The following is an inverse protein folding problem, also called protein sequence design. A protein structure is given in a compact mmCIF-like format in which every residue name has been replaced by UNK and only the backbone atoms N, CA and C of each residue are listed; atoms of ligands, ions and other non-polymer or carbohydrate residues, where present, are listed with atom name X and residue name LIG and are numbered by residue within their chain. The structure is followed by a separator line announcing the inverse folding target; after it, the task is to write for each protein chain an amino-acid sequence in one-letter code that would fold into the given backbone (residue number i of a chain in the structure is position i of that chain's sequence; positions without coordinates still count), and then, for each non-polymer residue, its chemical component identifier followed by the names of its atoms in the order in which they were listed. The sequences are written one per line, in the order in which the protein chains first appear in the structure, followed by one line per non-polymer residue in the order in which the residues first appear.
data_IF_002876185674
#
_entry.id   IF_002876185674
#
_cell.length_a   1.000
_cell.length_b   1.000
_cell.length_c   1.000
_cell.angle_alpha   90.00
_cell.angle_beta   90.00
_cell.angle_gamma   90.00
#
_symmetry.space_group_name_H-M   'P 1'
#
loop_
_entity.id
_entity.type
_entity.pdbx_description
1 polymer ?
#
# COMPACT_ATOMS: atom_id res chain seq x y z
N UNK A 1 -19.98 -35.40 -0.69
CA UNK A 1 -20.23 -34.09 -0.23
C UNK A 1 -19.21 -33.37 0.96
N UNK A 2 -18.92 -33.56 1.88
CA UNK A 2 -17.91 -32.80 2.83
C UNK A 2 -16.13 -32.17 2.15
N UNK A 3 -16.13 -33.36 1.48
CA UNK A 3 -14.84 -33.27 0.77
C UNK A 3 -14.96 -32.13 -0.87
N UNK A 4 -15.91 -32.42 -1.74
CA UNK A 4 -16.14 -31.47 -2.68
C UNK A 4 -16.36 -29.89 -1.84
N UNK A 5 -17.23 -29.64 -0.58
CA UNK A 5 -17.09 -28.61 -0.23
C UNK A 5 -16.09 -27.86 0.25
N UNK A 6 -14.86 -29.13 0.91
CA UNK A 6 -13.81 -28.36 1.24
C UNK A 6 -12.40 -28.07 0.22
N UNK A 7 -12.95 -28.87 -1.25
CA UNK A 7 -12.51 -28.58 -2.56
C UNK A 7 -12.54 -27.10 -3.03
N UNK A 8 -13.82 -26.65 -3.11
CA UNK A 8 -14.62 -25.80 -3.91
C UNK A 8 -14.00 -24.31 -2.77
N UNK A 9 -13.92 -24.58 -1.37
CA UNK A 9 -13.69 -23.39 -0.48
C UNK A 9 -11.92 -23.27 -0.59
N UNK A 10 -11.05 -24.24 -0.60
CA UNK A 10 -9.68 -24.12 -1.32
C UNK A 10 -9.65 -23.46 -2.63
N UNK A 11 -10.25 -23.77 -3.22
CA UNK A 11 -9.93 -23.15 -5.09
C UNK A 11 -10.85 -21.51 -4.96
N UNK A 12 -11.75 -21.43 -4.62
CA UNK A 12 -12.37 -19.78 -4.15
C UNK A 12 -11.56 -19.24 -3.11
N UNK A 13 -10.73 -19.71 -2.27
CA UNK A 13 -9.33 -19.35 -1.70
C UNK A 13 -8.29 -19.03 -2.19
N UNK A 14 -7.47 -19.55 -3.42
CA UNK A 14 -6.72 -19.50 -4.20
C UNK A 14 -7.35 -18.74 -4.82
N UNK A 15 -8.44 -18.51 -6.03
CA UNK A 15 -8.84 -17.58 -6.68
C UNK A 15 -8.44 -16.37 -6.00
N UNK A 16 -9.13 -16.15 -5.21
CA UNK A 16 -9.06 -14.40 -3.93
C UNK A 16 -7.68 -14.17 -4.13
N UNK A 17 -6.71 -14.78 -3.70
CA UNK A 17 -5.10 -14.92 -3.58
C UNK A 17 -4.57 -14.50 -4.54
N UNK A 18 -4.88 -15.10 -5.56
CA UNK A 18 -4.68 -14.82 -7.42
C UNK A 18 -4.79 -13.98 -7.97
N UNK A 19 -5.51 -13.37 -7.31
CA UNK A 19 -6.23 -11.91 -8.21
C UNK A 19 -5.94 -10.69 -7.34
N UNK A 20 -5.50 -10.96 -6.14
CA UNK A 20 -5.25 -9.84 -5.06
C UNK A 20 -3.65 -9.52 -5.31
N UNK A 21 -2.92 -10.91 -5.96
CA UNK A 21 -1.38 -11.14 -5.82
C UNK A 21 -1.07 -10.35 -7.43
N UNK A 22 -2.20 -10.46 -8.46
CA UNK A 22 -2.22 -10.22 -9.91
C UNK A 22 -2.25 -8.67 -9.46
N UNK A 23 -3.17 -8.15 -9.19
CA UNK A 23 -3.62 -6.69 -8.76
C UNK A 23 -2.43 -5.99 -8.61
N UNK A 24 -1.69 -6.82 -7.44
CA UNK A 24 -0.48 -5.75 -6.57
C UNK A 24 0.84 -5.77 -7.20
N UNK A 25 0.74 -7.20 -8.09
CA UNK A 25 2.34 -6.92 -9.06
C UNK A 25 1.73 -6.23 -10.33
N UNK A 26 0.53 -5.98 -11.04
CA UNK A 26 -0.10 -4.92 -12.29
C UNK A 26 0.49 -3.53 -11.52
N UNK A 27 -0.12 -3.07 -10.50
CA UNK A 27 0.59 -1.88 -9.98
C UNK A 27 1.97 -1.45 -9.72
N UNK A 28 2.77 -2.52 -9.35
CA UNK A 28 4.20 -3.15 -8.80
C UNK A 28 4.62 -2.37 -10.66
N UNK A 29 4.15 -3.19 -11.44
CA UNK A 29 4.43 -2.63 -13.17
C UNK A 29 4.36 -1.21 -13.70
N UNK A 30 2.83 -1.13 -13.03
CA UNK A 30 3.03 0.59 -13.24
C UNK A 30 3.73 1.60 -12.53
N UNK A 31 4.23 1.09 -11.62
CA UNK A 31 5.67 2.01 -11.00
C UNK A 31 7.22 2.08 -11.46
N UNK A 32 6.92 1.64 -12.67
CA UNK A 32 7.97 1.64 -13.69
C UNK A 32 7.53 2.52 -15.01
N UNK A 33 6.61 2.90 -14.86
CA UNK A 33 5.97 3.81 -16.42
C UNK A 33 6.29 4.92 -15.56
N UNK A 34 6.87 5.92 -16.59
CA UNK A 34 6.67 7.20 -16.69
C UNK A 34 5.43 7.42 -16.15
N UNK A 35 5.55 8.34 -14.99
CA UNK A 35 4.44 8.76 -14.04
C UNK A 35 5.30 10.21 -13.49
N UNK A 36 3.95 11.29 -12.79
CA UNK A 36 4.29 12.39 -11.86
C UNK A 36 4.98 12.03 -10.52
N UNK A 37 6.32 13.05 -10.55
CA UNK A 37 7.03 12.51 -9.42
C UNK A 37 5.97 12.15 -7.97
N UNK A 38 6.30 11.03 -7.25
CA UNK A 38 5.50 10.64 -5.78
C UNK A 38 4.34 10.15 -6.41
N UNK A 39 3.85 10.28 -7.59
CA UNK A 39 2.55 9.70 -7.77
C UNK A 39 2.99 8.06 -8.57
N UNK A 40 2.73 7.10 -7.51
CA UNK A 40 2.99 5.74 -7.65
C UNK A 40 2.16 5.09 -6.40
N UNK A 41 1.93 3.39 -7.21
CA UNK A 41 0.38 2.55 -6.56
C UNK A 41 1.42 2.37 -4.66
N UNK A 42 2.69 2.52 -4.69
CA UNK A 42 3.06 1.42 -4.20
C UNK A 42 2.32 2.19 -2.39
N UNK A 43 2.10 3.37 -2.21
CA UNK A 43 1.41 3.31 -0.39
C UNK A 43 0.06 2.45 -0.57
N UNK A 44 -0.98 2.67 -1.71
CA UNK A 44 -2.54 1.72 -1.79
C UNK A 44 -2.02 0.59 -1.74
N UNK A 45 -0.82 -0.18 -2.53
CA UNK A 45 -0.60 -1.56 -2.33
C UNK A 45 -0.03 -1.68 -0.92
N UNK A 46 0.90 -1.51 -0.42
CA UNK A 46 0.81 -1.41 1.25
C UNK A 46 -0.11 -1.81 2.02
N UNK A 47 -1.55 -0.92 2.10
CA UNK A 47 -3.09 -0.55 2.54
C UNK A 47 -3.97 -1.78 2.12
N UNK A 48 -3.78 -1.75 0.54
CA UNK A 48 -4.44 -3.13 0.42
C UNK A 48 -3.98 -4.70 0.92
N UNK A 49 -2.85 -4.98 0.49
CA UNK A 49 -1.83 -5.84 1.03
C UNK A 49 -2.31 -6.26 2.47
N UNK A 50 -2.16 -5.22 2.99
CA UNK A 50 -2.21 -5.12 4.96
C UNK A 50 -4.01 -5.81 5.28
N UNK A 51 -4.74 -5.17 4.38
CA UNK A 51 -6.49 -5.23 4.52
C UNK A 51 -7.09 -6.30 4.20
N UNK A 52 -6.07 -7.24 2.89
CA UNK A 52 -6.71 -8.16 2.50
C UNK A 52 -5.75 -9.64 2.72
N UNK A 53 -4.49 -9.83 3.06
CA UNK A 53 -4.10 -11.21 3.42
C UNK A 53 -3.98 -11.30 5.00
N UNK A 54 -4.89 -11.95 5.52
CA UNK A 54 -4.58 -12.49 6.79
C UNK A 54 -3.57 -13.15 7.46
N UNK A 55 -2.69 -13.60 6.39
CA UNK A 55 -1.31 -14.26 6.87
C UNK A 55 -0.34 -13.09 6.68
N UNK A 56 0.12 -12.45 7.71
CA UNK A 56 1.25 -11.09 8.44
C UNK A 56 1.79 -11.82 7.25
N UNK A 57 3.15 -11.82 7.03
CA UNK A 57 3.78 -12.56 6.41
C UNK A 57 3.92 -12.59 4.90
N UNK A 58 3.08 -12.72 4.16
CA UNK A 58 2.01 -12.78 2.76
C UNK A 58 1.99 -11.09 2.78
N UNK A 59 1.30 -9.82 4.08
CA UNK A 59 0.42 -8.74 3.63
C UNK A 59 1.85 -7.60 3.61
N UNK A 60 3.02 -8.56 4.23
CA UNK A 60 4.16 -7.54 4.44
C UNK A 60 4.83 -7.66 3.00
N UNK A 61 4.93 -9.10 2.75
CA UNK A 61 6.10 -9.29 1.71
C UNK A 61 5.79 -8.80 0.17
N UNK A 62 4.69 -9.26 -0.04
CA UNK A 62 4.15 -8.85 -1.45
C UNK A 62 4.22 -7.42 -1.80
N UNK A 63 3.54 -6.07 -1.12
CA UNK A 63 4.11 -4.74 -1.15
C UNK A 63 5.87 -4.69 -1.01
N UNK A 64 6.08 -4.94 -0.21
CA UNK A 64 7.74 -4.77 0.39
C UNK A 64 8.44 -5.54 -1.25
N UNK A 65 8.31 -6.32 -1.70
CA UNK A 65 9.13 -7.22 -2.97
C UNK A 65 8.90 -6.44 -3.93
N UNK A 66 7.71 -5.65 -4.22
CA UNK A 66 7.55 -5.40 -5.64
C UNK A 66 8.32 -3.66 -5.09
N UNK A 67 8.44 -3.00 -3.92
CA UNK A 67 9.09 -1.88 -3.75
C UNK A 67 10.44 -2.03 -3.99
N UNK A 68 11.14 -3.36 -3.41
CA UNK A 68 12.39 -3.67 -3.74
C UNK A 68 12.87 -4.60 -5.14
N UNK A 69 11.79 -4.94 -6.04
CA UNK A 69 11.69 -5.26 -7.64
C UNK A 69 12.19 -3.97 -8.04
N UNK A 70 10.80 -2.52 -8.01
CA UNK A 70 11.40 -1.59 -8.48
C UNK A 70 12.26 -0.76 -7.87
N UNK A 71 12.72 -0.98 -6.71
CA UNK A 71 14.25 0.24 -6.71
C UNK A 71 15.59 -0.49 -7.74
N UNK A 72 15.81 -1.83 -7.56
CA UNK A 72 16.36 -2.47 -8.23
C UNK A 72 16.75 -2.13 -9.62
N UNK A 73 15.84 -1.03 -10.18
CA UNK A 73 15.38 -0.07 -11.82
C UNK A 73 15.79 0.71 -11.45
N UNK A 74 15.16 1.52 -10.16
CA UNK A 74 15.48 2.80 -9.94
C UNK A 74 16.77 3.52 -9.48
N UNK A 75 17.21 2.49 -8.82
CA UNK A 75 18.98 2.45 -8.29
C UNK A 75 18.42 2.67 -6.66
N UNK A 76 19.39 2.11 -6.06
CA UNK A 76 19.59 1.76 -4.15
C UNK A 76 19.91 3.36 -3.98
N UNK A 77 19.31 3.98 -2.75
CA UNK A 77 19.42 5.39 -1.99
C UNK A 77 20.10 5.13 -0.91
N UNK A 78 20.43 6.03 -0.01
CA UNK A 78 21.50 6.44 1.30
C UNK A 78 19.55 6.01 2.13
N UNK A 79 18.33 6.25 2.36
CA UNK A 79 17.40 6.58 2.67
C UNK A 79 16.35 5.59 2.78
N UNK A 80 17.01 4.41 2.08
CA UNK A 80 15.83 2.81 1.48
C UNK A 80 15.01 2.56 2.52
N UNK A 81 16.03 2.12 3.41
CA UNK A 81 15.02 1.74 4.58
C UNK A 81 14.30 2.08 5.20
N UNK A 82 14.21 3.63 5.32
CA UNK A 82 12.92 4.63 6.15
C UNK A 82 12.17 4.53 4.85
N UNK A 83 11.80 4.60 3.84
CA UNK A 83 11.19 4.04 3.07
C UNK A 83 10.60 2.72 3.02
N UNK A 84 11.36 1.99 3.53
CA UNK A 84 10.83 0.45 3.47
C UNK A 84 9.86 0.49 5.23
N UNK A 85 10.29 1.02 5.78
CA UNK A 85 9.85 1.15 7.39
C UNK A 85 8.33 2.15 7.31
N UNK A 86 8.48 2.95 6.19
CA UNK A 86 7.26 3.68 5.89
C UNK A 86 6.44 3.19 5.32
N UNK A 87 6.54 2.08 4.18
CA UNK A 87 5.80 1.42 4.01
C UNK A 87 5.16 0.07 4.78
N UNK A 88 5.80 -0.69 5.49
CA UNK A 88 5.99 -1.54 6.41
C UNK A 88 4.72 -0.67 7.60
N UNK A 89 4.96 0.27 7.46
CA UNK A 89 3.68 0.81 8.94
C UNK A 89 2.66 1.64 7.99
N UNK A 90 2.45 1.32 6.83
CA UNK A 90 1.05 1.55 6.14
C UNK A 90 0.66 0.15 5.31
N UNK A 91 1.55 -1.18 5.74
CA UNK A 91 1.12 -2.21 5.76
C UNK A 91 0.19 -2.61 7.06
N UNK A 92 0.53 -2.11 8.18
CA UNK A 92 0.15 -1.87 9.61
C UNK A 92 -1.42 -1.33 9.40
N UNK A 93 -1.14 -0.44 9.15
CA UNK A 93 -2.81 0.29 8.70
C UNK A 93 -3.45 0.18 8.20
N UNK A 94 -3.35 -0.59 7.10
CA UNK A 94 -4.33 -1.50 6.16
C UNK A 94 -4.46 -2.90 7.19
N UNK A 95 -3.82 -3.50 8.17
CA UNK A 95 -4.48 -4.82 8.13
C UNK A 95 -5.53 -4.13 9.74
N UNK A 96 -5.63 -3.23 9.87
CA UNK A 96 -6.86 -2.53 10.88
C UNK A 96 -8.09 -1.97 9.91
N UNK A 97 -7.98 -2.13 8.67
CA UNK A 97 -8.91 -2.20 7.94
C UNK A 97 -9.74 -3.55 7.71
N UNK A 98 -9.01 -4.71 8.03
CA UNK A 98 -9.55 -5.95 7.60
C UNK A 98 -10.74 -6.13 8.44
N UNK A 99 -11.23 -5.61 9.11
CA UNK A 99 -12.59 -5.83 10.16
C UNK A 99 -13.78 -5.14 8.93
N UNK A 100 -13.27 -3.84 8.43
CA UNK A 100 -14.37 -3.53 7.34
C UNK A 100 -13.55 -2.26 6.28
N UNK A 101 -14.16 -2.44 5.27
CA UNK A 101 -13.62 -1.69 4.23
C UNK A 101 -14.92 -0.83 3.66
N UNK A 102 -15.03 0.07 4.35
CA UNK A 102 -16.19 1.40 4.16
C UNK A 102 -15.25 2.32 3.56
N UNK A 103 -15.78 2.71 2.28
CA UNK A 103 -15.31 3.84 1.81
C UNK A 103 -14.63 5.14 2.61
N UNK A 104 -15.13 5.75 3.75
CA UNK A 104 -14.78 6.63 4.71
C UNK A 104 -13.33 5.88 5.74
N UNK A 105 -13.58 4.57 5.62
CA UNK A 105 -12.25 4.00 6.51
C UNK A 105 -11.08 3.34 5.43
N UNK A 106 -11.21 3.44 4.11
CA UNK A 106 -10.74 2.99 2.94
C UNK A 106 -10.02 4.80 2.69
N UNK A 107 -10.74 5.45 2.73
CA UNK A 107 -10.01 6.99 2.59
C UNK A 107 -8.89 7.05 3.54
N UNK A 108 -9.69 7.17 5.08
CA UNK A 108 -8.61 7.34 6.42
C UNK A 108 -7.40 6.59 6.55
N UNK A 109 -7.36 5.78 5.95
CA UNK A 109 -6.37 4.38 6.00
C UNK A 109 -4.88 5.27 5.11
N UNK A 110 -5.92 5.14 3.46
CA UNK A 110 -5.06 6.06 2.41
C UNK A 110 -4.52 7.08 2.65
N UNK A 111 -5.08 8.18 3.40
CA UNK A 111 -4.93 9.58 4.25
C UNK A 111 -3.24 9.43 5.26
N UNK A 112 -3.91 8.47 6.22
CA UNK A 112 -2.85 8.42 7.38
C UNK A 112 -1.47 7.95 6.73
N UNK A 113 -1.71 6.66 5.72
CA UNK A 113 -0.48 5.71 4.71
C UNK A 113 0.45 7.25 4.40
N UNK A 114 -0.15 7.84 3.56
CA UNK A 114 0.49 8.94 3.10
C UNK A 114 0.98 9.96 4.08
N UNK A 115 -0.21 10.52 5.19
CA UNK A 115 1.05 11.10 5.88
C UNK A 115 2.02 10.98 6.81
N UNK A 116 1.80 9.54 7.20
CA UNK A 116 3.03 8.92 8.32
C UNK A 116 3.87 8.85 7.24
N UNK A 117 3.90 8.27 6.12
CA UNK A 117 4.92 8.33 5.17
C UNK A 117 5.99 9.96 4.50
N UNK A 118 5.00 10.89 4.56
CA UNK A 118 5.35 12.65 4.46
C UNK A 118 6.23 12.88 5.87
N UNK A 119 5.71 12.64 6.98
CA UNK A 119 6.29 12.96 7.87
C UNK A 119 7.68 12.25 8.26
N UNK A 120 7.47 10.68 8.00
CA UNK A 120 8.74 10.16 8.38
C UNK A 120 9.53 9.84 7.28
N UNK A 121 9.61 10.22 5.72
CA UNK A 121 10.14 10.37 5.20
C UNK A 121 11.18 11.62 5.19
N UNK A 122 10.81 12.50 5.51
CA UNK A 122 11.20 14.07 5.52
C UNK A 122 11.76 14.63 6.49
N UNK A 123 11.37 13.82 7.90
CA UNK A 123 12.07 14.08 8.56
C UNK A 123 13.49 13.26 8.66
N UNK A 124 13.46 11.95 8.21
CA UNK A 124 14.73 11.11 8.42
C UNK A 124 15.52 11.82 7.08
N UNK A 125 15.24 12.45 5.94
CA UNK A 125 15.99 13.35 4.80
C UNK A 125 16.51 14.31 5.91
N UNK A 126 15.75 15.49 6.45
CA UNK A 126 16.31 16.45 7.11
C UNK A 126 17.40 15.82 8.13
N UNK A 127 16.92 14.80 9.24
CA UNK A 127 18.36 14.40 10.52
C UNK A 127 19.45 13.74 9.71
N UNK A 128 19.35 13.13 8.38
CA UNK A 128 20.53 12.15 8.30
C UNK A 128 20.95 12.66 6.96
N UNK A 129 20.25 13.20 5.78
CA UNK A 129 20.40 13.82 4.60
C UNK A 129 21.36 14.78 4.94
N UNK A 130 22.04 15.36 3.85
CA UNK A 130 22.75 16.86 3.51
C UNK A 130 22.27 17.61 2.98
N UNK A 131 20.91 17.76 2.67
CA UNK A 131 20.20 18.85 1.86
C UNK A 131 19.66 20.15 2.31
N UNK A 132 19.45 19.67 3.92
CA UNK A 132 19.24 20.87 4.57
C UNK A 132 19.86 20.84 6.02
N UNK A 133 20.41 22.48 6.35
CA UNK A 133 20.99 22.75 7.81
C UNK A 133 20.14 21.90 8.89
N UNK A 134 20.58 21.06 9.97
CA UNK A 134 19.91 20.64 11.08
C UNK A 134 19.18 21.88 12.11
N UNK A 135 18.71 22.10 11.84
CA UNK A 135 18.19 23.66 12.46
C UNK A 135 16.63 23.89 12.20
N UNK A 136 15.46 24.29 12.99
CA UNK A 136 14.21 24.47 12.94
C UNK A 136 13.73 25.20 11.60
N UNK A 137 14.73 26.24 11.10
CA UNK A 137 14.28 26.73 9.79
C UNK A 137 14.61 25.61 8.27
N UNK A 138 15.47 25.01 9.25
CA UNK A 138 15.84 24.09 8.01
C UNK A 138 15.24 22.84 7.90
N UNK A 139 14.23 22.27 9.32
CA UNK A 139 13.18 21.45 9.18
C UNK A 139 11.84 22.29 8.68
N UNK A 140 11.50 22.74 8.63
CA UNK A 140 10.42 23.84 8.26
C UNK A 140 10.62 23.63 6.15
N UNK A 141 11.84 24.01 5.92
CA UNK A 141 12.15 24.30 4.94
C UNK A 141 11.92 23.00 4.00
N UNK A 142 12.77 21.96 4.45
CA UNK A 142 12.42 20.44 4.19
C UNK A 142 10.99 20.06 3.58
N UNK A 143 9.88 20.10 4.81
CA UNK A 143 8.49 19.79 4.92
C UNK A 143 7.31 20.91 4.09
N UNK A 144 8.12 22.13 4.02
CA UNK A 144 7.46 23.02 2.98
C UNK A 144 8.11 22.72 1.55
N UNK A 145 9.13 22.28 0.89
CA UNK A 145 9.54 21.84 -0.11
C UNK A 145 9.06 20.58 -0.95
N UNK A 146 8.30 19.73 0.08
CA UNK A 146 7.87 18.57 0.03
C UNK A 146 6.75 18.32 0.25
N UNK A 147 6.00 19.49 0.31
CA UNK A 147 4.27 19.91 0.09
C UNK A 147 3.76 19.61 -1.58
N UNK A 148 3.99 19.91 -2.30
CA UNK A 148 3.85 19.41 -4.07
C UNK A 148 4.25 17.85 -4.32
N UNK A 149 5.24 17.28 -3.08
CA UNK A 149 5.45 15.72 -3.43
C UNK A 149 4.45 15.08 -2.65
N UNK A 150 4.02 15.58 -1.18
CA UNK A 150 2.94 15.08 -0.51
C UNK A 150 1.67 14.66 -1.44
N UNK A 151 1.28 15.99 -2.26
CA UNK A 151 0.15 16.15 -3.09
C UNK A 151 0.02 15.30 -3.76
N UNK A 152 1.08 15.14 -4.41
CA UNK A 152 0.89 14.33 -5.97
C UNK A 152 1.20 12.12 -5.15
N UNK A 153 1.89 12.34 -3.79
CA UNK A 153 1.47 11.07 -3.39
C UNK A 153 0.19 10.89 -2.72
N UNK A 154 -0.28 11.38 -2.52
CA UNK A 154 -2.02 11.51 -2.13
C UNK A 154 -2.70 11.40 -2.98
N UNK A 155 -2.78 12.00 -3.89
CA UNK A 155 -3.64 11.81 -4.74
C UNK A 155 -3.09 10.63 -6.14
N UNK A 156 -1.89 9.89 -5.70
CA UNK A 156 -1.83 8.76 -6.45
C UNK A 156 -2.54 7.37 -5.23
N UNK A 157 -2.09 7.73 -4.71
CA UNK A 157 -2.57 6.97 -3.60
C UNK A 157 -3.96 6.61 -3.69
N UNK A 158 -4.75 7.23 -3.35
CA UNK A 158 -6.53 7.43 -4.20
C UNK A 158 -6.95 6.94 -4.90
N UNK A 159 -5.81 7.31 -5.93
CA UNK A 159 -6.47 6.98 -7.53
C UNK A 159 -6.17 5.50 -7.29
N UNK A 160 -4.83 5.14 -6.85
CA UNK A 160 -4.32 3.22 -6.89
C UNK A 160 -5.60 2.74 -5.64
N UNK A 161 -6.25 3.42 -4.68
CA UNK A 161 -6.49 2.40 -4.03
C UNK A 161 -7.88 2.35 -4.04
N UNK A 162 -8.82 3.42 -5.21
CA UNK A 162 -9.79 3.24 -6.05
C UNK A 162 -9.61 2.06 -6.80
N UNK A 163 -8.85 2.15 -7.28
CA UNK A 163 -8.34 0.86 -8.36
C UNK A 163 -8.33 -0.55 -8.10
N UNK A 164 -7.61 -0.64 -6.53
CA UNK A 164 -7.30 -1.81 -6.24
C UNK A 164 -8.68 -2.52 -5.08
N UNK A 165 -9.18 -1.39 -4.27
CA UNK A 165 -10.37 -1.59 -3.49
C UNK A 165 -11.10 -1.92 -4.45
N UNK A 166 -11.28 -1.09 -5.70
CA UNK A 166 -13.18 -0.70 -6.11
C UNK A 166 -12.59 -2.35 -7.06
N UNK A 167 -11.76 -2.18 -7.97
CA UNK A 167 -11.77 -3.71 -8.74
C UNK A 167 -11.64 -4.84 -8.04
N UNK A 168 -10.65 -4.94 -6.88
CA UNK A 168 -11.42 -6.63 -5.82
C UNK A 168 -12.74 -6.73 -5.74
N UNK A 169 -13.43 -5.60 -5.55
CA UNK A 169 -14.79 -5.53 -5.00
C UNK A 169 -15.64 -6.30 -6.11
N UNK A 170 -15.00 -5.27 -7.74
CA UNK A 170 -15.69 -5.98 -8.74
C UNK A 170 -15.33 -7.08 -8.84
N UNK A 171 -14.24 -7.39 -9.03
CA UNK A 171 -13.85 -9.23 -9.32
C UNK A 171 -14.60 -9.93 -8.19
N UNK A 172 -14.84 -9.50 -6.77
CA UNK A 172 -15.87 -10.24 -6.11
C UNK A 172 -16.80 -10.48 -6.71
N UNK A 173 -17.99 -9.58 -7.50
CA UNK A 173 -19.46 -9.96 -7.85
C UNK A 173 -19.08 -10.66 -9.09
N UNK A 174 -18.31 -10.43 -9.96
CA UNK A 174 -18.06 -11.31 -11.29
C UNK A 174 -17.68 -12.68 -10.87
N UNK A 175 -17.12 -13.22 -10.13
CA UNK A 175 -16.58 -14.24 -9.81
C UNK A 175 -17.55 -14.95 -8.73
N UNK A 176 -18.37 -14.56 -7.99
CA UNK A 176 -19.14 -14.84 -7.13
C UNK A 176 -18.63 -15.10 -5.77
N UNK A 177 -17.50 -14.40 -5.44
CA UNK A 177 -16.67 -15.01 -4.06
C UNK A 177 -17.19 -13.39 -3.05
N UNK A 178 -17.22 -13.44 -1.92
CA UNK A 178 -17.10 -12.51 -0.54
C UNK A 178 -15.83 -12.22 -0.95
N UNK A 179 -16.01 -10.85 -1.34
CA UNK A 179 -14.08 -9.60 -1.72
C UNK A 179 -13.95 -9.25 -0.39
N UNK A 180 -14.58 -9.31 0.95
CA UNK A 180 -13.86 -9.44 2.45
C UNK A 180 -14.38 -10.40 3.07
N UNK A 181 -13.38 -11.05 3.73
CA UNK A 181 -13.89 -11.87 4.95
C UNK A 181 -14.92 -11.02 5.63
N UNK A 182 -15.85 -11.83 5.86
CA UNK A 182 -17.24 -11.57 6.86
C UNK A 182 -16.73 -11.77 8.29
N UNK A 183 -16.61 -11.61 9.46
CA UNK A 183 -16.56 -11.32 10.71
C UNK A 183 -17.17 -12.87 10.79
N UNK A 184 -17.05 -13.83 11.14
CA UNK A 184 -17.57 -14.94 12.12
C UNK A 184 -17.92 -14.48 12.99
N UNK A 185 -19.25 -14.42 12.96
CA UNK A 185 -20.10 -13.80 14.70
C UNK A 185 -19.51 -14.80 15.54
N UNK A 186 -19.07 -14.20 16.42
CA UNK A 186 -18.54 -14.99 17.66
C UNK A 186 -19.62 -14.59 18.63
#
# INVERSE_FOLDING_TARGET
MKSENESNDRNLYLLRFLIAAAMILLAAVLRILPHPWNFTPVGAMAIFSGSLFRNRWVAFLFPLAALFAGDLFVGLYKLMFIVYISFALSVTIGRRLARSHTVARVGGAVFLGALQFFVVTNFALWAFGDFYPRTLAGLAACFANAVPLFSNTLAGDFVYATILFGGYALAGRLFHFAAWPREANQ
#
